data_IF_469402773389
#
_entry.id   IF_469402773389
#
_cell.length_a   1.000
_cell.length_b   1.000
_cell.length_c   1.000
_cell.angle_alpha   90.00
_cell.angle_beta   90.00
_cell.angle_gamma   90.00
#
_symmetry.space_group_name_H-M   'P 1'
#
loop_
_entity.id
_entity.type
_entity.pdbx_description
1 polymer ?
#
# COMPACT_ATOMS: atom_id res chain seq x y z
N UNK A 1 62.09 23.21 -1.78
CA UNK A 1 61.18 22.52 -2.65
C UNK A 1 60.98 23.02 -4.31
N UNK A 2 61.67 22.42 -5.00
CA UNK A 2 61.58 22.71 -6.16
C UNK A 2 59.95 22.44 -7.48
N UNK A 3 59.83 22.99 -8.44
CA UNK A 3 58.90 23.24 -9.26
C UNK A 3 58.65 22.26 -10.03
N UNK A 4 59.60 20.68 -9.34
CA UNK A 4 58.95 19.62 -10.23
C UNK A 4 58.19 18.71 -8.77
N UNK A 5 58.61 19.00 -7.88
CA UNK A 5 57.53 18.10 -7.01
C UNK A 5 55.99 18.58 -6.92
N UNK A 6 55.78 19.59 -6.80
CA UNK A 6 54.56 20.11 -7.07
C UNK A 6 53.86 19.76 -8.15
N UNK A 7 54.31 19.00 -9.28
CA UNK A 7 53.69 18.68 -10.74
C UNK A 7 53.44 16.99 -10.36
N UNK A 8 54.15 16.58 -9.79
CA UNK A 8 54.03 14.70 -9.31
C UNK A 8 52.84 14.85 -8.76
N UNK A 9 53.08 15.41 -7.48
CA UNK A 9 52.18 15.37 -6.65
C UNK A 9 50.39 16.15 -7.34
N UNK A 10 50.42 17.05 -8.37
CA UNK A 10 49.06 16.92 -8.69
C UNK A 10 48.87 15.72 -9.49
N UNK A 11 49.64 15.70 -10.41
CA UNK A 11 48.96 14.28 -11.08
C UNK A 11 48.58 13.20 -10.52
N UNK A 12 49.24 12.70 -9.08
CA UNK A 12 49.23 11.68 -8.39
C UNK A 12 47.53 11.91 -7.70
N UNK A 13 46.73 13.14 -7.45
CA UNK A 13 45.86 13.18 -6.97
C UNK A 13 44.89 13.16 -7.95
N UNK A 14 45.26 13.70 -9.42
CA UNK A 14 44.14 13.88 -10.19
C UNK A 14 43.86 12.40 -10.53
N UNK A 15 44.73 11.31 -10.68
CA UNK A 15 44.29 9.95 -10.79
C UNK A 15 43.70 9.36 -10.07
N UNK A 16 43.74 9.32 -8.91
CA UNK A 16 42.98 8.54 -7.32
C UNK A 16 41.44 9.43 -7.74
N UNK A 17 41.39 10.93 -8.04
CA UNK A 17 40.10 11.26 -8.15
C UNK A 17 39.04 10.21 -9.56
N UNK A 18 39.98 10.75 -10.05
CA UNK A 18 39.24 9.96 -11.70
C UNK A 18 38.65 8.07 -11.11
N UNK A 19 39.63 7.42 -10.80
CA UNK A 19 39.34 6.10 -10.06
C UNK A 19 38.18 5.56 -9.49
N UNK A 20 37.96 7.12 -8.19
CA UNK A 20 37.21 6.92 -7.41
C UNK A 20 35.53 7.20 -8.18
N UNK A 21 35.83 8.16 -8.77
CA UNK A 21 34.26 8.60 -9.47
C UNK A 21 33.73 7.93 -10.69
N UNK A 22 34.62 7.01 -11.20
CA UNK A 22 34.05 5.89 -11.86
C UNK A 22 33.48 4.85 -11.03
N UNK A 23 34.32 4.35 -10.36
CA UNK A 23 33.70 3.15 -9.36
C UNK A 23 32.53 3.83 -8.09
N UNK A 24 32.12 4.76 -8.32
CA UNK A 24 30.79 5.56 -7.41
C UNK A 24 29.80 5.68 -8.54
N UNK A 25 30.19 5.82 -9.81
CA UNK A 25 29.04 5.72 -10.99
C UNK A 25 28.67 4.38 -10.91
N UNK A 26 29.59 3.32 -11.57
CA UNK A 26 29.21 2.12 -11.46
C UNK A 26 28.34 1.27 -10.71
N UNK A 27 28.76 1.98 -9.35
CA UNK A 27 28.01 1.44 -7.82
C UNK A 27 26.81 1.58 -7.78
N UNK A 28 26.39 3.12 -7.82
CA UNK A 28 25.14 3.81 -8.49
C UNK A 28 24.47 2.82 -9.53
N UNK A 29 24.98 2.76 -10.54
CA UNK A 29 24.17 2.17 -11.85
C UNK A 29 23.96 0.51 -11.09
N UNK A 30 24.93 -0.33 -10.61
CA UNK A 30 24.27 -1.37 -10.66
C UNK A 30 22.85 -1.31 -9.41
N UNK A 31 23.20 -0.52 -8.22
CA UNK A 31 21.92 -0.33 -7.32
C UNK A 31 20.82 -0.05 -7.93
N UNK A 32 20.77 0.69 -8.87
CA UNK A 32 19.43 0.99 -9.17
C UNK A 32 18.98 0.21 -10.36
N UNK A 33 19.84 -0.71 -11.28
CA UNK A 33 19.77 -2.01 -11.55
C UNK A 33 19.02 -2.60 -11.01
N UNK A 34 19.21 -3.37 -10.00
CA UNK A 34 18.92 -3.91 -8.84
C UNK A 34 17.36 -3.34 -8.37
N UNK A 35 17.07 -2.85 -7.88
CA UNK A 35 16.13 -2.46 -8.01
C UNK A 35 14.71 -2.57 -8.66
N UNK A 36 15.71 -1.73 -10.31
CA UNK A 36 14.26 -2.26 -11.65
C UNK A 36 14.43 -3.65 -11.66
N UNK A 37 15.45 -4.76 -11.39
CA UNK A 37 14.83 -6.35 -11.50
C UNK A 37 14.24 -6.43 -10.13
N UNK A 38 14.07 -6.21 -9.18
CA UNK A 38 13.28 -6.46 -8.14
C UNK A 38 11.53 -5.81 -8.17
N UNK A 39 11.70 -4.95 -9.35
CA UNK A 39 10.48 -3.95 -9.86
C UNK A 39 9.85 -5.05 -10.65
N UNK A 40 11.29 -4.82 -11.77
CA UNK A 40 10.67 -6.25 -12.76
C UNK A 40 10.11 -7.41 -12.31
N UNK A 41 10.93 -8.01 -11.47
CA UNK A 41 10.38 -9.63 -11.11
C UNK A 41 9.01 -9.80 -10.36
N UNK A 42 8.44 -8.66 -10.32
CA UNK A 42 7.01 -8.55 -9.70
C UNK A 42 6.30 -8.26 -10.76
N UNK A 43 7.05 -7.81 -12.05
CA UNK A 43 6.05 -7.38 -13.26
C UNK A 43 5.66 -8.54 -14.37
N UNK A 44 6.96 -9.76 -13.81
CA UNK A 44 7.11 -10.65 -14.64
C UNK A 44 6.13 -12.41 -14.30
N UNK A 45 6.03 -11.96 -13.14
CA UNK A 45 4.45 -12.66 -12.64
C UNK A 45 3.30 -11.91 -13.57
N UNK A 46 3.15 -11.14 -14.36
CA UNK A 46 2.35 -10.56 -14.99
C UNK A 46 2.02 -11.01 -16.12
N UNK A 47 2.67 -12.35 -16.67
CA UNK A 47 2.94 -12.84 -18.05
C UNK A 47 1.64 -14.07 -18.04
N UNK A 48 0.77 -14.14 -16.98
CA UNK A 48 0.12 -14.97 -16.38
C UNK A 48 -1.40 -14.58 -16.39
N UNK A 49 -2.00 -15.23 -18.25
CA UNK A 49 -3.75 -14.53 -18.07
C UNK A 49 -4.23 -14.91 -16.71
N UNK A 50 -5.16 -13.67 -16.90
CA UNK A 50 -6.04 -13.47 -15.82
C UNK A 50 -6.93 -15.01 -15.61
N UNK A 51 -7.14 -16.06 -16.75
CA UNK A 51 -7.20 -17.50 -16.60
C UNK A 51 -6.84 -18.53 -15.86
N UNK A 52 -5.31 -18.01 -16.06
CA UNK A 52 -4.35 -19.04 -15.59
C UNK A 52 -4.03 -18.53 -14.41
N UNK A 53 -4.51 -17.82 -13.94
CA UNK A 53 -3.33 -17.21 -12.07
C UNK A 53 -4.96 -17.69 -11.49
N UNK A 54 -6.15 -18.24 -12.04
CA UNK A 54 -7.32 -18.92 -11.41
C UNK A 54 -7.14 -20.28 -11.45
N UNK A 55 -6.15 -20.59 -12.49
CA UNK A 55 -6.49 -22.15 -12.91
C UNK A 55 -4.91 -23.04 -12.37
N UNK A 56 -3.95 -22.18 -12.06
CA UNK A 56 -2.93 -22.44 -11.19
C UNK A 56 -2.41 -22.90 -10.00
N UNK A 57 -4.08 -22.89 -8.85
CA UNK A 57 -3.83 -23.45 -7.75
C UNK A 57 -5.12 -23.98 -7.41
N UNK A 58 -5.95 -24.51 -8.48
CA UNK A 58 -6.85 -25.70 -8.78
C UNK A 58 -6.57 -26.75 -8.87
N UNK A 59 -5.29 -27.16 -8.68
CA UNK A 59 -4.92 -28.56 -9.38
C UNK A 59 -3.57 -28.85 -8.51
N UNK A 60 -3.24 -28.24 -7.42
CA UNK A 60 -2.03 -29.14 -5.97
C UNK A 60 -2.94 -29.16 -5.13
N UNK A 61 -3.87 -30.37 -4.79
CA UNK A 61 -4.51 -30.75 -3.65
C UNK A 61 -3.26 -30.19 -2.51
N UNK A 62 -3.39 -29.62 -1.56
CA UNK A 62 -3.24 -28.99 -0.40
C UNK A 62 -4.62 -30.08 0.54
N UNK A 63 -4.31 -31.07 1.53
CA UNK A 63 -5.17 -31.69 2.56
C UNK A 63 -5.91 -30.40 2.92
N UNK A 64 -7.10 -30.25 3.15
CA UNK A 64 -8.03 -29.81 3.65
C UNK A 64 -7.99 -30.86 5.59
N UNK A 65 -7.41 -30.07 6.26
CA UNK A 65 -7.62 -30.80 7.47
C UNK A 65 -8.80 -30.68 8.37
N UNK A 66 -9.91 -31.72 7.91
CA UNK A 66 -10.88 -31.89 8.57
C UNK A 66 -10.37 -33.16 9.19
N UNK A 67 -10.46 -33.46 11.06
CA UNK A 67 -10.23 -34.87 11.53
C UNK A 67 -10.01 -34.31 12.89
N UNK A 68 -11.30 -34.86 13.38
CA UNK A 68 -11.88 -34.86 14.89
C UNK A 68 -10.61 -35.72 15.81
N UNK A 69 -10.83 -35.02 16.91
CA UNK A 69 -9.99 -35.53 18.18
C UNK A 69 -8.84 -37.10 17.86
N UNK A 70 -7.15 -36.11 17.88
CA UNK A 70 -6.38 -37.11 18.63
C UNK A 70 -5.93 -36.16 19.46
N UNK A 71 -5.41 -36.40 20.96
CA UNK A 71 -4.63 -35.50 21.03
C UNK A 71 -2.59 -35.12 20.93
N UNK A 72 -2.71 -34.26 20.24
CA UNK A 72 -1.16 -33.93 19.79
C UNK A 72 -0.61 -33.08 20.64
N UNK A 73 0.63 -33.36 21.55
CA UNK A 73 1.45 -32.44 22.24
C UNK A 73 1.69 -31.17 21.47
N UNK A 74 1.89 -30.01 22.32
CA UNK A 74 2.20 -28.89 21.50
C UNK A 74 3.52 -28.60 20.88
N UNK A 75 3.59 -28.68 19.88
CA UNK A 75 5.12 -27.97 18.67
C UNK A 75 5.70 -26.73 19.45
N UNK A 76 6.73 -26.90 19.86
CA UNK A 76 7.45 -25.91 20.11
C UNK A 76 7.46 -24.51 19.32
N UNK A 77 6.51 -23.63 19.26
CA UNK A 77 6.80 -22.49 18.05
C UNK A 77 8.06 -21.89 18.11
N UNK A 78 8.33 -21.65 16.65
CA UNK A 78 9.86 -20.89 16.51
C UNK A 78 9.81 -19.65 17.60
N UNK A 79 11.18 -19.73 17.89
CA UNK A 79 11.70 -18.39 18.88
C UNK A 79 11.46 -16.93 18.31
N UNK A 80 11.12 -16.58 16.90
CA UNK A 80 11.09 -15.36 16.75
C UNK A 80 9.55 -14.76 16.43
N UNK A 81 8.80 -15.97 16.71
CA UNK A 81 7.01 -15.39 16.61
C UNK A 81 6.88 -15.52 18.74
N UNK A 82 7.61 -16.14 19.66
CA UNK A 82 7.56 -15.92 20.79
C UNK A 82 8.29 -14.64 21.47
N UNK A 83 9.07 -14.25 20.50
CA UNK A 83 9.87 -13.04 20.78
C UNK A 83 8.85 -11.71 20.37
N UNK A 84 8.41 -11.74 19.08
CA UNK A 84 7.30 -10.65 18.55
C UNK A 84 5.87 -10.77 19.73
N UNK A 85 5.32 -11.82 19.87
CA UNK A 85 4.31 -11.89 20.78
C UNK A 85 4.75 -11.05 22.31
N UNK A 86 5.98 -11.50 22.35
CA UNK A 86 6.55 -10.46 23.88
C UNK A 86 6.61 -9.04 23.52
N UNK A 87 7.09 -8.58 22.63
CA UNK A 87 7.25 -7.30 22.15
C UNK A 87 6.33 -6.65 21.74
N UNK A 88 5.00 -7.16 21.73
CA UNK A 88 3.53 -6.76 21.63
C UNK A 88 2.65 -6.57 22.59
N UNK A 89 3.42 -7.83 23.44
CA UNK A 89 2.48 -8.05 24.97
C UNK A 89 3.33 -6.61 25.93
N UNK A 90 4.14 -6.01 25.53
CA UNK A 90 4.61 -5.23 26.65
C UNK A 90 4.67 -3.55 26.20
N UNK A 91 3.78 -3.68 25.43
CA UNK A 91 3.30 -1.94 24.79
C UNK A 91 2.17 -1.51 25.37
N UNK A 92 2.09 -0.65 26.57
CA UNK A 92 1.02 0.48 27.19
C UNK A 92 -0.16 0.31 26.05
N UNK A 93 -1.73 0.19 26.60
CA UNK A 93 -2.51 0.28 25.73
C UNK A 93 -2.80 1.49 25.23
N UNK A 94 -2.78 1.67 24.07
CA UNK A 94 -3.12 2.55 23.36
C UNK A 94 -4.27 3.62 23.53
N UNK A 95 -3.84 4.74 24.24
CA UNK A 95 -4.97 5.46 24.73
C UNK A 95 -5.86 5.98 23.72
N UNK A 96 -6.72 5.80 23.92
CA UNK A 96 -7.88 6.35 22.59
C UNK A 96 -7.89 7.54 22.18
N UNK A 97 -7.43 8.35 20.83
CA UNK A 97 -7.33 9.89 20.67
C UNK A 97 -8.54 10.03 20.40
N UNK A 98 -9.04 11.24 21.20
CA UNK A 98 -10.45 12.09 21.09
C UNK A 98 -10.78 12.30 19.72
N UNK A 99 -9.77 12.69 19.45
CA UNK A 99 -9.67 13.94 18.02
C UNK A 99 -10.17 13.05 17.24
N UNK A 100 -9.19 11.92 16.16
CA UNK A 100 -9.39 10.40 15.37
C UNK A 100 -10.56 10.00 15.92
N UNK A 101 -11.36 9.42 17.09
CA UNK A 101 -12.29 9.12 17.53
C UNK A 101 -13.57 9.97 17.08
N UNK A 102 -13.98 11.25 17.16
CA UNK A 102 -14.93 12.31 17.05
C UNK A 102 -15.06 11.91 15.36
N UNK A 103 -13.64 11.78 14.59
CA UNK A 103 -14.08 11.56 12.70
C UNK A 103 -14.27 9.86 12.37
N UNK A 104 -14.22 9.20 13.72
CA UNK A 104 -14.49 7.38 13.49
C UNK A 104 -15.91 7.01 14.06
N UNK A 105 -15.64 7.25 14.96
CA UNK A 105 -16.97 6.45 15.88
C UNK A 105 -18.22 5.89 15.30
N UNK A 106 -18.89 6.67 14.65
CA UNK A 106 -19.83 6.45 13.69
C UNK A 106 -19.96 6.22 12.62
N UNK A 107 -20.94 5.28 11.39
CA UNK A 107 -21.02 4.89 10.26
C UNK A 107 -20.45 6.62 9.43
N UNK A 108 -19.76 6.21 8.16
CA UNK A 108 -20.29 7.47 7.28
C UNK A 108 -21.70 6.90 6.33
N UNK A 109 -22.59 7.83 6.37
CA UNK A 109 -24.16 7.62 5.68
C UNK A 109 -24.26 7.80 4.50
N UNK A 110 -23.13 8.97 4.30
CA UNK A 110 -23.23 9.58 2.41
C UNK A 110 -21.99 9.65 2.21
N UNK A 111 -21.97 10.18 0.33
CA UNK A 111 -20.41 10.42 0.06
C UNK A 111 -20.05 11.37 0.62
N UNK A 112 -20.99 12.10 1.03
CA UNK A 112 -20.47 13.83 1.37
C UNK A 112 -20.10 13.85 3.09
N UNK A 113 -20.72 13.00 3.78
CA UNK A 113 -20.35 12.61 5.30
C UNK A 113 -18.56 12.15 5.31
N UNK A 114 -18.30 11.34 4.53
CA UNK A 114 -17.92 10.51 4.43
C UNK A 114 -16.10 11.51 3.60
N UNK A 115 -16.62 12.17 2.71
CA UNK A 115 -15.58 13.09 2.37
C UNK A 115 -14.99 14.06 3.55
N UNK A 116 -16.03 14.60 4.06
CA UNK A 116 -15.83 15.49 4.88
C UNK A 116 -14.89 14.90 6.22
N UNK A 117 -15.32 13.81 6.61
CA UNK A 117 -14.91 13.08 8.38
C UNK A 117 -13.52 12.63 7.63
N UNK A 118 -13.28 12.11 6.13
CA UNK A 118 -11.94 11.45 5.69
C UNK A 118 -10.67 12.77 5.40
N UNK A 119 -11.46 13.59 4.90
CA UNK A 119 -10.46 15.07 4.67
C UNK A 119 -10.48 15.43 6.33
N UNK A 120 -11.35 15.32 7.61
CA UNK A 120 -10.90 15.94 8.58
C UNK A 120 -10.05 14.92 9.33
N UNK A 121 -9.74 13.72 8.91
CA UNK A 121 -8.78 12.97 9.69
C UNK A 121 -7.37 12.29 9.32
N UNK A 122 -7.81 13.27 7.74
CA UNK A 122 -6.32 13.25 7.36
C UNK A 122 -5.32 14.66 7.50
N UNK A 123 -6.88 15.53 7.69
CA UNK A 123 -5.70 16.67 8.08
C UNK A 123 -5.39 16.41 9.54
N UNK A 124 -5.93 15.99 10.86
CA UNK A 124 -5.89 15.32 12.10
C UNK A 124 -4.41 14.90 11.88
N UNK A 125 -4.42 13.94 11.32
CA UNK A 125 -3.09 13.04 11.26
C UNK A 125 -1.88 14.11 10.72
N UNK A 126 -2.14 14.40 9.21
CA UNK A 126 -0.90 15.43 8.85
C UNK A 126 -0.46 16.44 9.80
N UNK A 127 -1.01 17.24 10.82
CA UNK A 127 -0.46 18.22 11.75
C UNK A 127 0.03 17.90 12.96
N UNK A 128 0.12 16.31 13.11
CA UNK A 128 0.96 15.22 13.96
C UNK A 128 1.95 14.55 12.79
N UNK A 129 2.11 14.95 12.46
CA UNK A 129 3.43 13.90 11.81
C UNK A 129 3.12 12.88 11.60
N UNK A 130 1.40 12.17 11.42
CA UNK A 130 1.65 10.82 11.61
C UNK A 130 1.26 10.01 9.69
N UNK A 131 2.20 9.29 9.67
CA UNK A 131 2.49 8.70 8.91
C UNK A 131 1.39 7.57 8.15
N UNK A 132 -0.02 7.72 8.56
CA UNK A 132 -1.32 7.46 7.93
C UNK A 132 -2.29 8.46 7.29
N UNK A 133 -1.49 9.58 7.87
CA UNK A 133 -1.81 11.42 6.77
C UNK A 133 -1.69 10.77 5.02
N UNK A 134 -0.14 9.68 5.01
CA UNK A 134 -0.07 9.59 3.48
C UNK A 134 -0.69 9.26 2.65
N UNK A 135 -1.58 7.79 3.14
CA UNK A 135 -2.49 7.14 2.42
C UNK A 135 -3.52 8.26 2.31
N UNK A 136 -4.18 8.14 3.67
CA UNK A 136 -5.33 9.30 3.93
C UNK A 136 -5.39 10.15 2.37
N UNK A 137 -4.47 11.28 2.79
CA UNK A 137 -4.10 12.09 1.18
C UNK A 137 -4.66 11.56 0.07
N UNK A 138 -4.03 10.42 -0.52
CA UNK A 138 -4.67 10.20 -1.74
C UNK A 138 -5.90 9.50 -1.73
N UNK A 139 -6.36 8.99 -0.48
CA UNK A 139 -7.98 8.50 -0.31
C UNK A 139 -8.77 9.03 -0.70
N UNK A 140 -8.84 10.67 0.62
CA UNK A 140 -9.36 11.38 0.31
C UNK A 140 -9.90 12.51 -1.20
N UNK A 141 -8.52 12.37 -1.47
CA UNK A 141 -8.68 12.70 -3.19
C UNK A 141 -9.20 11.49 -3.77
N UNK A 142 -9.05 10.78 -3.94
CA UNK A 142 -10.00 9.43 -4.52
C UNK A 142 -11.33 9.48 -5.04
N UNK A 143 -11.59 9.73 -3.49
CA UNK A 143 -13.40 9.65 -2.75
C UNK A 143 -13.61 11.11 -3.68
N UNK A 144 -13.15 12.24 -3.14
CA UNK A 144 -13.60 13.65 -4.12
C UNK A 144 -13.35 13.44 -5.45
N UNK A 145 -13.07 13.15 -6.19
CA UNK A 145 -12.90 12.99 -7.62
C UNK A 145 -14.06 11.94 -8.26
N UNK A 146 -14.18 10.87 -7.59
CA UNK A 146 -14.97 9.84 -7.96
C UNK A 146 -16.23 10.35 -7.53
N UNK A 147 -16.70 11.49 -6.29
CA UNK A 147 -17.55 11.92 -6.00
C UNK A 147 -18.26 13.04 -7.07
N UNK A 148 -17.00 13.55 -7.37
CA UNK A 148 -17.27 15.12 -8.26
C UNK A 148 -17.59 14.36 -9.70
N UNK A 149 -17.15 12.96 -10.23
CA UNK A 149 -17.69 11.98 -11.44
C UNK A 149 -19.04 11.37 -11.08
N UNK A 150 -19.58 11.33 -9.92
CA UNK A 150 -20.78 10.59 -9.59
C UNK A 150 -21.94 11.82 -10.02
N UNK A 151 -21.51 12.81 -9.56
CA UNK A 151 -22.33 14.20 -10.05
C UNK A 151 -22.83 15.24 -11.06
N UNK A 152 -21.19 14.64 -12.11
CA UNK A 152 -21.49 14.96 -13.62
C UNK A 152 -22.26 13.51 -14.60
N UNK A 153 -22.96 12.84 -13.60
CA UNK A 153 -23.37 11.70 -14.39
C UNK A 153 -22.43 10.28 -15.48
N UNK A 154 -20.85 10.39 -14.44
CA UNK A 154 -20.34 9.78 -15.08
C UNK A 154 -20.44 8.31 -15.62
N UNK A 155 -21.50 7.93 -14.46
CA UNK A 155 -21.53 6.19 -14.13
C UNK A 155 -23.15 5.85 -14.84
N UNK A 156 -23.15 4.64 -14.73
CA UNK A 156 -24.35 4.05 -15.67
C UNK A 156 -25.28 3.81 -14.08
N UNK A 157 -24.80 3.29 -13.29
CA UNK A 157 -25.23 3.72 -11.96
C UNK A 157 -24.88 4.27 -10.69
N UNK A 158 -25.42 5.55 -11.06
CA UNK A 158 -24.37 6.72 -10.01
C UNK A 158 -24.83 6.24 -8.50
N UNK A 159 -26.27 5.76 -8.24
CA UNK A 159 -26.65 5.53 -6.82
C UNK A 159 -25.49 4.25 -6.57
N UNK A 160 -25.34 3.07 -6.57
CA UNK A 160 -24.83 2.09 -6.53
C UNK A 160 -23.51 2.31 -6.25
N UNK A 161 -22.89 3.71 -7.44
CA UNK A 161 -21.28 3.99 -6.68
C UNK A 161 -20.99 4.54 -5.79
N UNK A 162 -22.27 5.46 -5.51
CA UNK A 162 -21.84 6.21 -4.27
C UNK A 162 -22.21 5.41 -2.79
N UNK A 163 -23.17 4.47 -2.94
CA UNK A 163 -22.82 3.40 -1.82
C UNK A 163 -22.00 2.99 -1.67
N UNK A 164 -21.03 2.63 -2.81
CA UNK A 164 -19.86 1.87 -2.74
C UNK A 164 -18.78 2.92 -2.49
N UNK A 165 -18.77 3.81 -2.62
CA UNK A 165 -18.03 4.91 -2.06
C UNK A 165 -18.05 4.99 -0.53
N UNK A 166 -18.97 4.74 0.14
CA UNK A 166 -19.45 5.10 1.59
C UNK A 166 -19.13 3.63 2.23
N UNK A 167 -19.33 2.29 1.59
CA UNK A 167 -19.27 1.24 2.05
C UNK A 167 -17.54 1.00 2.21
N UNK A 168 -17.23 1.19 1.53
CA UNK A 168 -15.57 1.09 1.01
C UNK A 168 -15.14 2.20 2.40
N UNK A 169 -15.56 3.18 2.46
CA UNK A 169 -14.78 4.50 3.35
C UNK A 169 -15.06 3.58 4.80
N UNK A 170 -16.05 2.91 5.08
CA UNK A 170 -16.32 2.50 6.39
C UNK A 170 -15.51 1.13 7.07
N UNK A 171 -14.87 0.40 5.80
CA UNK A 171 -14.12 -0.51 5.95
C UNK A 171 -12.98 0.08 6.54
N UNK A 172 -12.20 1.03 5.92
CA UNK A 172 -11.55 1.98 6.04
C UNK A 172 -11.44 2.50 8.05
N UNK A 173 -12.29 2.99 7.88
CA UNK A 173 -13.26 3.74 9.35
C UNK A 173 -13.51 2.40 10.65
N UNK A 174 -13.77 1.40 10.26
CA UNK A 174 -13.64 -0.03 10.87
C UNK A 174 -12.05 -0.26 11.35
N UNK A 175 -11.62 -0.21 10.23
CA UNK A 175 -10.09 -0.77 10.68
C UNK A 175 -9.39 0.68 11.53
N UNK A 176 -9.24 1.79 11.37
CA UNK A 176 -8.95 2.86 11.93
C UNK A 176 -9.48 3.16 13.00
N UNK A 177 -10.59 2.65 13.47
CA UNK A 177 -11.31 2.85 14.94
C UNK A 177 -10.79 1.56 15.77
N UNK A 178 -10.74 0.65 15.43
CA UNK A 178 -10.16 -0.40 16.09
C UNK A 178 -8.89 -0.48 16.41
N UNK A 179 -7.75 0.26 15.39
CA UNK A 179 -6.54 0.60 16.04
C UNK A 179 -6.48 1.44 16.93
N UNK A 180 -7.48 2.80 16.96
CA UNK A 180 -7.23 4.26 17.79
C UNK A 180 -8.23 3.41 18.85
N UNK A 181 -8.48 2.36 19.25
CA UNK A 181 -9.58 1.76 20.89
C UNK A 181 -8.46 0.50 20.79
N UNK A 182 -7.50 0.30 20.61
CA UNK A 182 -6.46 -0.59 20.99
C UNK A 182 -6.97 -2.42 20.48
N UNK A 183 -8.16 -2.76 19.70
CA UNK A 183 -8.71 -3.47 19.04
C UNK A 183 -7.88 -4.19 17.76
N UNK A 184 -6.28 -3.92 17.90
CA UNK A 184 -5.72 -4.60 16.76
C UNK A 184 -5.77 -5.98 16.52
N UNK A 185 -5.90 -6.50 17.58
CA UNK A 185 -6.33 -8.32 16.80
C UNK A 185 -7.30 -8.89 16.27
N UNK A 186 -8.53 -7.46 16.09
CA UNK A 186 -9.69 -8.03 15.30
C UNK A 186 -9.06 -7.13 13.65
N UNK A 187 -7.52 -6.74 13.52
CA UNK A 187 -7.79 -6.20 12.53
C UNK A 187 -7.21 -7.30 11.36
N UNK A 188 -7.32 -6.79 10.27
CA UNK A 188 -6.71 -7.95 8.84
C UNK A 188 -5.25 -8.12 9.30
N UNK A 189 -4.21 -8.46 8.91
CA UNK A 189 -2.66 -8.24 8.77
C UNK A 189 -2.02 -7.06 8.22
N UNK A 190 -2.60 -7.04 6.60
CA UNK A 190 -2.54 -5.76 6.19
C UNK A 190 -2.73 -4.14 6.38
N UNK A 191 -3.84 -4.26 7.14
CA UNK A 191 -4.19 -3.13 8.18
C UNK A 191 -3.06 -3.16 9.30
N UNK A 192 -2.61 -3.72 10.25
CA UNK A 192 -2.33 -3.76 10.94
C UNK A 192 -0.52 -3.81 11.15
N UNK A 193 0.15 -4.39 9.58
CA UNK A 193 1.22 -3.77 9.45
C UNK A 193 1.20 -2.25 8.88
N UNK A 194 0.24 -1.87 8.53
CA UNK A 194 0.09 -0.16 7.50
C UNK A 194 0.01 0.28 9.02
N UNK A 195 -0.82 0.26 9.69
CA UNK A 195 -0.98 1.36 11.21
C UNK A 195 0.50 1.45 12.07
N UNK A 196 1.00 0.11 12.56
CA UNK A 196 2.00 0.27 12.81
C UNK A 196 3.53 0.55 12.15
N UNK A 197 3.40 0.18 10.64
CA UNK A 197 4.59 0.96 10.31
C UNK A 197 4.55 2.70 10.42
N UNK A 198 2.93 3.29 10.76
CA UNK A 198 3.13 4.45 10.83
C UNK A 198 3.90 5.28 12.23
N UNK A 199 3.70 4.01 13.09
CA UNK A 199 4.31 4.53 14.63
C UNK A 199 5.67 4.69 14.62
N UNK A 200 6.40 4.06 13.32
CA UNK A 200 7.78 3.41 13.46
C UNK A 200 8.34 4.20 13.10
N UNK A 201 10.14 5.16 13.50
CA UNK A 201 11.14 5.76 12.67
C UNK A 201 11.53 5.11 11.38
N UNK A 202 11.74 5.91 10.27
CA UNK A 202 12.44 5.64 9.75
C UNK A 202 11.56 4.33 8.37
N UNK A 203 10.11 4.67 8.42
CA UNK A 203 9.07 4.33 7.68
C UNK A 203 8.99 5.42 6.28
N UNK A 204 9.21 4.77 5.04
CA UNK A 204 9.29 5.59 3.71
C UNK A 204 7.90 6.88 3.54
N UNK A 205 7.85 7.32 3.04
CA UNK A 205 6.22 8.16 2.48
C UNK A 205 5.99 7.02 1.73
N UNK A 206 6.20 7.00 0.48
CA UNK A 206 5.74 5.41 0.04
C UNK A 206 5.58 4.19 0.34
N UNK A 207 6.25 4.24 1.22
CA UNK A 207 6.05 2.69 2.22
C UNK A 207 4.53 2.63 2.93
N UNK A 208 4.13 3.94 3.47
CA UNK A 208 2.77 4.44 3.90
C UNK A 208 1.49 4.05 3.26
N UNK A 209 1.80 5.25 1.66
CA UNK A 209 1.50 4.90 0.92
C UNK A 209 1.07 3.59 0.16
N UNK A 210 2.12 2.91 0.29
CA UNK A 210 1.40 1.59 -0.55
C UNK A 210 1.32 0.55 0.35
N UNK A 211 1.22 0.62 1.46
CA UNK A 211 0.94 -0.41 2.50
C UNK A 211 -0.81 0.17 2.94
N UNK A 212 -1.15 0.96 3.03
CA UNK A 212 -2.83 1.61 2.81
C UNK A 212 -3.34 1.55 1.51
N UNK A 213 -2.78 1.52 0.46
CA UNK A 213 -3.35 0.97 -0.79
C UNK A 213 -3.45 -0.72 -0.60
N UNK A 214 -2.13 -0.99 -0.22
CA UNK A 214 -2.15 -2.47 -0.44
C UNK A 214 -3.33 -3.15 0.62
N UNK A 215 -3.82 -2.55 1.93
CA UNK A 215 -4.92 -2.63 2.75
C UNK A 215 -6.16 -2.65 2.78
N UNK A 216 -6.64 -1.29 1.94
CA UNK A 216 -7.44 -1.05 1.58
C UNK A 216 -8.04 -1.50 0.14
N UNK A 217 -7.16 -1.57 -0.89
CA UNK A 217 -7.52 -2.03 -2.44
C UNK A 217 -7.50 -3.26 -2.26
N UNK A 218 -6.67 -4.09 -1.66
CA UNK A 218 -6.19 -5.42 -2.35
C UNK A 218 -7.14 -6.72 -0.87
N UNK A 219 -7.58 -5.72 0.26
CA UNK A 219 -7.78 -6.58 1.10
C UNK A 219 -9.47 -5.82 1.32
N UNK A 220 -10.15 -4.90 1.42
CA UNK A 220 -11.26 -4.22 2.26
C UNK A 220 -12.14 -4.38 0.84
N UNK A 221 -11.86 -3.94 -0.40
CA UNK A 221 -12.66 -3.47 -1.48
C UNK A 221 -13.41 -5.24 -1.99
N UNK A 222 -12.82 -6.35 -1.68
CA UNK A 222 -13.79 -7.39 -2.12
C UNK A 222 -14.89 -7.87 -0.64
N UNK A 223 -14.58 -7.42 0.15
CA UNK A 223 -15.39 -7.34 0.81
C UNK A 223 -16.75 -6.40 1.20
N UNK A 224 -16.44 -5.15 1.32
CA UNK A 224 -17.01 -4.11 0.91
C UNK A 224 -18.08 -4.33 -0.70
N UNK A 225 -17.37 -4.59 -1.90
CA UNK A 225 -17.74 -5.20 -2.92
C UNK A 225 -19.23 -5.92 -3.20
N UNK A 226 -19.00 -7.48 -1.76
CA UNK A 226 -19.59 -8.32 -1.48
C UNK A 226 -20.78 -7.91 -0.88
N UNK A 227 -20.30 -7.04 0.04
CA UNK A 227 -21.27 -6.50 1.36
C UNK A 227 -22.70 -5.84 0.35
N UNK A 228 -22.38 -4.63 -0.99
CA UNK A 228 -23.07 -3.84 -1.76
C UNK A 228 -23.62 -4.77 -2.10
N UNK A 229 -23.39 -5.64 -2.85
CA UNK A 229 -24.25 -7.16 -3.67
C UNK A 229 -23.91 -6.88 -5.08
N UNK A 230 -22.84 -7.72 -5.72
CA UNK A 230 -22.75 -7.66 -7.48
C UNK A 230 -23.10 -8.62 -7.83
N UNK A 231 -24.44 -9.25 -7.37
CA UNK A 231 -25.21 -10.41 -8.29
C UNK A 231 -26.61 -10.03 -9.13
N UNK A 232 -26.76 -8.97 -8.64
CA UNK A 232 -27.82 -8.13 -9.33
C UNK A 232 -27.08 -6.40 -10.34
N UNK A 233 -27.44 -6.99 -11.70
CA UNK A 233 -27.21 -5.70 -13.29
C UNK A 233 -25.63 -5.72 -12.93
N UNK A 234 -24.89 -6.95 -13.08
CA UNK A 234 -23.89 -7.28 -13.01
C UNK A 234 -22.63 -6.73 -13.85
N UNK A 235 -23.28 -6.76 -15.13
CA UNK A 235 -22.48 -6.14 -15.77
C UNK A 235 -22.24 -4.77 -15.84
N UNK A 236 -23.42 -3.80 -15.54
CA UNK A 236 -23.42 -2.20 -15.37
C UNK A 236 -22.68 -2.27 -14.18
N UNK A 237 -22.57 -2.47 -13.03
CA UNK A 237 -22.00 -2.27 -12.10
C UNK A 237 -20.31 -2.70 -12.00
N UNK A 238 -19.74 -3.92 -12.45
CA UNK A 238 -18.73 -3.89 -13.44
C UNK A 238 -18.16 -3.01 -14.29
N UNK A 239 -18.92 -2.18 -15.08
CA UNK A 239 -18.43 -1.26 -15.91
C UNK A 239 -18.37 -0.12 -15.28
N UNK A 240 -19.05 0.23 -14.05
CA UNK A 240 -18.48 1.16 -13.30
C UNK A 240 -17.77 0.99 -12.52
N UNK A 241 -17.61 -0.04 -11.74
CA UNK A 241 -16.55 -0.18 -10.92
C UNK A 241 -15.27 -0.46 -11.61
N UNK A 242 -14.78 -0.47 -13.21
CA UNK A 242 -13.85 -0.22 -14.17
C UNK A 242 -13.00 1.11 -14.24
N UNK A 243 -15.03 1.93 -14.67
CA UNK A 243 -15.08 3.43 -14.82
C UNK A 243 -14.01 4.48 -13.85
N UNK A 244 -14.20 4.05 -12.50
CA UNK A 244 -13.14 4.76 -10.94
C UNK A 244 -12.07 4.23 -11.59
N UNK A 245 -11.58 3.06 -12.57
CA UNK A 245 -10.06 3.04 -12.80
C UNK A 245 -10.04 3.83 -13.40
N UNK A 246 -10.23 4.67 -14.08
CA UNK A 246 -10.36 6.14 -15.32
C UNK A 246 -10.10 7.34 -14.64
N UNK A 247 -11.17 7.15 -13.56
CA UNK A 247 -11.01 8.61 -12.88
C UNK A 247 -9.59 8.36 -11.74
N UNK A 248 -9.32 6.89 -10.99
CA UNK A 248 -7.64 6.93 -10.32
C UNK A 248 -7.10 7.21 -11.71
N UNK A 249 -6.85 6.75 -13.31
CA UNK A 249 -5.74 7.45 -13.87
C UNK A 249 -5.62 8.63 -13.76
N UNK A 250 -6.68 9.43 -14.01
CA UNK A 250 -6.49 10.97 -14.53
C UNK A 250 -5.74 11.83 -13.13
N UNK A 251 -6.07 11.08 -11.99
CA UNK A 251 -5.53 11.24 -10.26
C UNK A 251 -3.98 11.19 -10.43
N UNK A 252 -3.89 9.74 -10.73
CA UNK A 252 -2.11 9.76 -11.09
C UNK A 252 -1.17 10.36 -11.51
N UNK A 253 -1.88 10.61 -13.03
CA UNK A 253 -0.96 11.21 -13.98
C UNK A 253 -1.34 12.66 -13.45
N UNK A 254 -2.38 13.47 -12.57
CA UNK A 254 -2.46 14.36 -11.88
C UNK A 254 -1.43 14.60 -10.54
N UNK A 255 -1.19 13.74 -9.93
CA UNK A 255 -0.67 13.71 -8.58
C UNK A 255 0.67 13.57 -8.06
N UNK A 256 0.99 13.04 -9.37
CA UNK A 256 2.62 12.79 -9.26
C UNK A 256 3.62 13.50 -9.91
N UNK A 257 2.84 14.70 -10.72
CA UNK A 257 3.33 15.96 -10.66
C UNK A 257 3.28 16.57 -9.48
N UNK A 258 2.12 16.92 -8.46
CA UNK A 258 2.30 17.66 -7.48
C UNK A 258 2.78 16.77 -6.14
N UNK A 259 3.21 15.54 -6.37
CA UNK A 259 3.44 15.11 -4.63
C UNK A 259 5.34 15.10 -5.02
N UNK A 260 5.99 15.17 -6.59
CA UNK A 260 6.83 15.58 -6.49
C UNK A 260 7.40 16.80 -6.01
N UNK A 261 6.54 17.82 -6.74
CA UNK A 261 6.63 19.37 -5.95
C UNK A 261 6.56 19.48 -5.07
N UNK A 262 5.50 19.20 -4.02
CA UNK A 262 5.34 19.31 -3.01
C UNK A 262 6.38 18.63 -1.64
N UNK A 263 6.73 17.42 -2.27
CA UNK A 263 7.67 16.66 -1.20
C UNK A 263 8.73 16.18 -1.19
N UNK A 264 9.49 16.79 -2.53
CA UNK A 264 10.60 17.03 -3.06
C UNK A 264 11.45 17.61 -3.91
N UNK A 265 11.35 19.32 -3.83
CA UNK A 265 12.09 20.15 -4.82
C UNK A 265 13.47 19.90 -5.03
N UNK A 266 14.26 19.54 -6.27
CA UNK A 266 15.14 19.43 -6.68
C UNK A 266 16.19 18.25 -6.83
N UNK A 267 15.28 16.84 -6.86
CA UNK A 267 14.91 15.28 -7.46
C UNK A 267 14.84 15.10 -8.92
N UNK A 268 13.92 15.70 -9.94
CA UNK A 268 13.47 15.96 -10.88
C UNK A 268 14.07 15.10 -11.73
N UNK A 269 15.50 15.13 -11.99
CA UNK A 269 16.38 14.18 -13.10
C UNK A 269 16.35 12.74 -12.82
N UNK A 270 16.12 12.30 -11.58
CA UNK A 270 16.10 10.88 -11.57
C UNK A 270 15.05 10.20 -10.96
N UNK A 271 13.73 11.05 -11.14
CA UNK A 271 12.36 10.90 -10.96
C UNK A 271 12.20 10.50 -12.32
N UNK A 272 12.17 11.70 -13.06
CA UNK A 272 11.81 11.19 -14.96
C UNK A 272 11.99 10.38 -15.54
N UNK A 273 13.10 9.40 -15.23
CA UNK A 273 13.67 8.47 -15.95
C UNK A 273 12.78 7.32 -15.04
N UNK A 274 12.62 7.43 -14.21
CA UNK A 274 12.31 5.95 -13.64
C UNK A 274 10.72 5.92 -13.14
N UNK A 275 10.13 7.48 -12.75
CA UNK A 275 9.16 7.70 -12.39
C UNK A 275 7.81 6.73 -13.27
N UNK A 276 7.97 7.05 -14.92
CA UNK A 276 6.92 6.54 -15.58
C UNK A 276 7.04 5.32 -15.43
N UNK A 277 7.74 4.34 -15.18
CA UNK A 277 7.91 2.95 -14.89
C UNK A 277 7.56 2.78 -13.52
N UNK A 278 7.83 3.40 -12.41
CA UNK A 278 7.59 2.90 -10.99
C UNK A 278 5.96 3.37 -10.98
N UNK A 279 5.24 4.49 -11.57
CA UNK A 279 4.19 4.92 -12.07
C UNK A 279 3.27 3.76 -12.61
N UNK A 280 3.68 3.10 -14.14
CA UNK A 280 2.78 2.41 -14.90
C UNK A 280 2.67 0.83 -13.69
N UNK A 281 3.93 0.38 -12.84
CA UNK A 281 3.78 -0.68 -12.19
C UNK A 281 3.01 -0.57 -10.91
N UNK A 282 3.08 0.63 -10.20
CA UNK A 282 1.92 0.81 -9.44
C UNK A 282 0.76 0.80 -9.13
N UNK A 283 0.15 1.47 -10.69
CA UNK A 283 -1.16 1.65 -11.17
C UNK A 283 -1.74 0.36 -12.02
N UNK A 284 -0.71 -0.63 -12.23
CA UNK A 284 -0.93 -1.74 -12.88
C UNK A 284 -1.16 -2.50 -12.05
N UNK A 285 -0.72 -2.53 -11.24
CA UNK A 285 -1.16 -3.01 -9.31
C UNK A 285 -2.38 -2.99 -8.55
N UNK A 286 -2.83 -1.48 -8.82
CA UNK A 286 -3.86 -0.95 -8.32
C UNK A 286 -5.06 -1.65 -8.91
N UNK A 287 -5.13 -1.67 -10.35
CA UNK A 287 -5.70 -1.80 -11.17
C UNK A 287 -5.81 -3.29 -11.11
N UNK A 288 -4.98 -4.29 -11.03
CA UNK A 288 -5.47 -5.42 -11.18
C UNK A 288 -5.79 -6.02 -9.64
N UNK A 289 -5.29 -5.65 -8.12
CA UNK A 289 -5.56 -5.23 -6.94
C UNK A 289 -7.38 -5.31 -7.45
N UNK A 290 -8.23 -4.21 -7.64
CA UNK A 290 -9.18 -4.12 -8.20
C UNK A 290 -10.03 -5.16 -8.89
N UNK A 291 -9.18 -5.61 -10.32
CA UNK A 291 -9.75 -6.62 -10.99
C UNK A 291 -10.06 -7.67 -9.59
N UNK A 292 -9.55 -8.11 -9.24
CA UNK A 292 -9.07 -9.56 -8.07
C UNK A 292 -9.83 -9.40 -7.31
N UNK A 293 -10.07 -7.88 -6.43
CA UNK A 293 -11.02 -8.08 -5.36
C UNK A 293 -12.78 -7.99 -6.15
N UNK A 294 -13.21 -7.19 -7.58
CA UNK A 294 -14.39 -7.86 -7.79
C UNK A 294 -14.89 -8.92 -8.09
N UNK A 295 -13.64 -9.95 -8.47
CA UNK A 295 -13.85 -11.24 -8.85
C UNK A 295 -14.13 -12.49 -7.70
N UNK A 296 -13.80 -12.10 -6.62
CA UNK A 296 -13.58 -12.13 -5.30
C UNK A 296 -14.99 -12.17 -4.64
N UNK A 297 -15.50 -10.88 -4.63
CA UNK A 297 -16.48 -10.23 -4.42
C UNK A 297 -17.65 -11.01 -5.24
N UNK A 298 -17.66 -11.24 -6.68
CA UNK A 298 -18.44 -12.53 -7.27
C UNK A 298 -18.12 -13.90 -6.46
N UNK A 299 -17.41 -14.47 -6.22
CA UNK A 299 -17.56 -15.34 -5.81
C UNK A 299 -18.00 -15.52 -3.95
N UNK A 300 -17.89 -14.49 -3.73
CA UNK A 300 -18.12 -14.45 -2.15
C UNK A 300 -19.62 -14.12 -2.19
N UNK A 301 -20.37 -13.73 -3.09
CA UNK A 301 -21.66 -13.31 -3.53
C UNK A 301 -22.03 -14.84 -3.91
N UNK A 302 -21.93 -15.32 -4.91
CA UNK A 302 -22.53 -16.39 -5.63
C UNK A 302 -22.60 -17.76 -5.01
N UNK A 303 -21.43 -17.93 -3.75
CA UNK A 303 -21.06 -18.91 -2.91
C UNK A 303 -20.92 -18.18 -1.33
N UNK A 304 -21.84 -18.16 -0.83
CA UNK A 304 -21.64 -17.46 0.73
C UNK A 304 -20.82 -18.42 2.00
N UNK A 305 -21.04 -19.20 1.43
CA UNK A 305 -20.52 -20.11 2.93
C UNK A 305 -19.77 -21.13 1.89
N UNK A 306 -19.15 -22.34 2.64
CA UNK A 306 -18.28 -23.48 2.13
C UNK A 306 -16.87 -23.32 1.82
N UNK A 307 -16.18 -24.18 1.36
CA UNK A 307 -15.06 -23.91 0.90
C UNK A 307 -13.95 -22.90 -0.08
N UNK A 308 -14.98 -22.81 -0.90
CA UNK A 308 -14.90 -21.63 -1.66
C UNK A 308 -14.68 -20.26 -0.71
N UNK A 309 -15.91 -19.81 -0.60
CA UNK A 309 -15.90 -18.36 0.23
C UNK A 309 -14.38 -18.78 1.22
N UNK A 310 -14.47 -19.62 2.28
CA UNK A 310 -13.34 -19.85 3.24
C UNK A 310 -11.47 -19.38 2.18
N UNK A 311 -12.11 -19.98 1.00
CA UNK A 311 -10.74 -20.05 0.53
C UNK A 311 -10.37 -18.36 -0.06
N UNK A 312 -11.26 -17.89 -0.74
CA UNK A 312 -11.21 -17.05 -1.26
C UNK A 312 -11.13 -15.60 0.01
N UNK A 313 -11.36 -15.54 0.82
CA UNK A 313 -11.23 -15.33 2.24
C UNK A 313 -9.68 -15.38 2.53
N UNK A 314 -9.44 -16.41 3.19
CA UNK A 314 -8.05 -16.57 3.26
C UNK A 314 -7.02 -16.02 2.06
N UNK A 315 -6.96 -16.41 0.49
CA UNK A 315 -6.36 -15.88 0.24
C UNK A 315 -6.47 -14.26 0.06
N UNK A 316 -7.49 -13.51 0.37
CA UNK A 316 -7.11 -12.23 0.05
C UNK A 316 -6.44 -12.02 1.55
N UNK A 317 -6.68 -12.58 2.11
CA UNK A 317 -5.89 -12.25 4.04
C UNK A 317 -3.99 -12.35 3.56
N UNK A 318 -4.26 -13.26 2.68
CA UNK A 318 -2.70 -14.50 2.78
C UNK A 318 -2.14 -13.07 1.90
N UNK A 319 -2.55 -13.02 0.55
CA UNK A 319 -1.79 -12.08 -0.67
C UNK A 319 -1.17 -10.55 0.13
N UNK A 320 -2.54 -10.17 0.55
CA UNK A 320 -2.79 -8.91 1.47
C UNK A 320 -1.36 -8.83 2.41
N UNK A 321 -1.37 -9.83 3.63
CA UNK A 321 -0.41 -9.66 4.21
C UNK A 321 1.15 -10.26 3.45
N UNK A 322 0.97 -10.70 2.45
CA UNK A 322 2.93 -10.87 2.02
C UNK A 322 3.10 -9.79 1.28
N UNK A 323 2.30 -8.80 0.92
CA UNK A 323 2.83 -7.71 0.07
C UNK A 323 2.92 -6.35 0.63
N UNK A 324 2.46 -6.78 2.54
CA UNK A 324 2.47 -5.81 3.05
C UNK A 324 4.00 -5.94 4.03
N UNK A 325 4.11 -7.17 3.86
CA UNK A 325 5.62 -7.92 4.56
C UNK A 325 7.36 -7.35 3.47
N UNK A 326 6.60 -7.27 2.53
CA UNK A 326 7.19 -6.97 1.22
C UNK A 326 7.60 -6.08 1.16
N UNK A 327 6.72 -4.78 1.36
CA UNK A 327 6.66 -3.29 1.45
C UNK A 327 7.95 -3.15 2.22
N UNK A 328 7.47 -3.50 3.24
CA UNK A 328 8.66 -3.70 4.69
C UNK A 328 9.44 -4.07 4.69
N UNK A 329 9.81 -4.98 3.93
CA UNK A 329 10.97 -5.44 3.34
C UNK A 329 12.48 -4.63 3.50
N UNK A 330 13.31 -5.05 3.99
CA UNK A 330 14.72 -4.11 4.23
C UNK A 330 14.93 -3.59 2.58
N UNK A 331 14.73 -2.68 1.96
CA UNK A 331 15.39 -2.58 0.51
C UNK A 331 16.72 -2.82 0.74
N UNK A 332 17.18 -3.15 -0.34
CA UNK A 332 18.85 -3.90 -0.49
C UNK A 332 19.22 -2.72 -0.24
N UNK A 333 20.51 -2.77 0.66
CA UNK A 333 21.65 -1.38 0.77
C UNK A 333 21.13 -0.86 2.07
N UNK A 334 21.42 -0.93 3.88
CA UNK A 334 20.87 0.48 4.57
C UNK A 334 21.84 1.57 3.85
N UNK A 335 22.49 1.60 3.65
CA UNK A 335 23.24 2.45 2.70
C UNK A 335 22.91 3.46 1.75
N UNK A 336 21.55 2.84 0.98
CA UNK A 336 20.56 3.09 -0.06
C UNK A 336 19.69 3.87 0.66
N UNK A 337 19.20 3.39 2.13
CA UNK A 337 18.38 3.96 2.75
C UNK A 337 19.01 5.29 3.54
N UNK A 338 20.18 5.40 3.86
CA UNK A 338 20.77 6.52 4.69
C UNK A 338 20.87 7.19 3.26
N UNK A 339 21.30 6.71 2.54
CA UNK A 339 21.51 8.50 1.39
C UNK A 339 20.44 9.10 0.68
N UNK A 340 19.06 8.26 1.09
CA UNK A 340 17.76 8.48 0.64
C UNK A 340 17.16 9.35 1.73
N UNK A 341 17.90 9.29 3.22
CA UNK A 341 16.83 9.52 4.47
C UNK A 341 17.61 10.73 4.30
N UNK A 342 19.43 10.95 3.82
CA UNK A 342 20.68 12.42 4.06
C UNK A 342 20.08 13.37 2.86
N UNK A 343 19.49 12.31 2.01
CA UNK A 343 19.10 13.63 0.75
C UNK A 343 17.85 14.41 1.30
N UNK A 344 16.89 13.34 1.44
CA UNK A 344 15.42 14.03 2.20
C UNK A 344 15.37 14.95 3.34
N UNK A 345 16.57 14.96 3.96
CA UNK A 345 16.88 15.76 5.66
C UNK A 345 17.48 16.63 5.21
N UNK A 346 18.49 17.26 3.84
CA UNK A 346 19.46 17.87 3.44
C UNK A 346 18.47 19.55 2.36
N UNK A 347 17.46 18.37 2.18
CA UNK A 347 16.38 19.40 1.16
C UNK A 347 15.56 19.58 2.14
N UNK A 348 15.31 19.64 3.20
CA UNK A 348 14.55 20.57 4.36
C UNK A 348 13.51 20.01 4.81
N UNK A 349 12.84 18.64 4.20
CA UNK A 349 11.89 17.80 4.25
C UNK A 349 12.19 17.68 5.68
N UNK A 350 11.80 18.07 6.88
CA UNK A 350 11.45 18.06 8.20
C UNK A 350 10.12 17.37 8.24
N UNK A 351 10.27 16.19 8.88
CA UNK A 351 9.45 15.23 9.46
C UNK A 351 7.70 15.38 8.41
N UNK A 352 7.57 14.37 8.08
CA UNK A 352 6.23 14.17 7.97
C UNK A 352 5.59 12.70 8.27
#
# INVERSE_FOLDING_TARGET
>A
MSRIERRSDRRRTARTNESGADRSGRRRLTGVLAVLAGVASLASVSAVSVTDAVCLFAVVGAPVPGGDGVGRAARPRPRTERRRRAVDATRPPREADPGALSLLAEPYETVEDARIRLRGLERYFRDRGDGRAVFLTVYARVTEEVAAAVGRGAFEDPEWVADYLVEFANHYRRAALAFETGREAALPTAWRVAFRAAERDGTLVLQHAALGVNAHVAFDLAFALCELGVGDDRRAKYADHRRINRVLKSLVDETLDRLADRYAPGIATLTAAVGPLVELCWFGALVLGRECAWWIAVLLTEAPGGTVARASRWFVAAASAAVAGVVLAPTASPALARAVRAVLRRLGVRRL
#
